data_IF_605281373664
#
_entry.id   IF_605281373664
#
_cell.length_a   1.000
_cell.length_b   1.000
_cell.length_c   1.000
_cell.angle_alpha   90.00
_cell.angle_beta   90.00
_cell.angle_gamma   90.00
#
_symmetry.space_group_name_H-M   'P 1'
#
loop_
_entity.id
_entity.type
_entity.pdbx_description
1 polymer ?
#
# COMPACT_ATOMS: atom_id res chain seq x y z
N UNK A 1 0.78 23.47 3.85
CA UNK A 1 2.07 23.20 3.12
C UNK A 1 1.79 21.27 3.19
N UNK A 2 2.33 20.82 1.57
CA UNK A 2 1.96 19.66 1.46
C UNK A 2 2.67 18.89 2.47
N UNK A 3 3.79 19.04 3.36
CA UNK A 3 4.38 18.35 4.22
C UNK A 3 3.36 18.30 5.58
N UNK A 4 2.53 19.48 5.71
CA UNK A 4 1.90 19.07 6.72
C UNK A 4 0.64 18.55 6.79
N UNK A 5 0.04 17.59 5.44
CA UNK A 5 -1.24 16.85 5.07
C UNK A 5 -1.13 15.69 5.56
N UNK A 6 0.57 15.27 5.53
CA UNK A 6 1.38 14.42 5.68
C UNK A 6 1.74 13.80 7.71
N UNK A 7 1.77 14.82 8.08
CA UNK A 7 1.78 14.52 9.49
C UNK A 7 1.04 13.77 10.39
N UNK A 8 1.47 12.77 10.91
CA UNK A 8 0.72 11.63 11.43
C UNK A 8 0.37 10.50 10.51
N UNK A 9 0.97 10.45 9.29
CA UNK A 9 0.35 9.55 8.15
C UNK A 9 1.37 9.03 7.42
N UNK A 10 1.56 7.93 7.32
CA UNK A 10 2.61 7.16 6.10
C UNK A 10 1.77 7.11 4.73
N UNK A 11 0.79 7.23 4.13
CA UNK A 11 -0.06 7.44 3.30
C UNK A 11 -0.64 9.04 2.98
N UNK A 12 -0.53 9.65 1.61
CA UNK A 12 -1.26 10.43 1.01
C UNK A 12 -1.77 10.19 -0.17
N UNK A 13 -3.17 11.09 -0.33
CA UNK A 13 -3.74 10.46 -1.57
C UNK A 13 -3.64 12.39 -2.32
N UNK A 14 -3.41 12.25 -3.33
CA UNK A 14 -3.17 13.68 -3.96
C UNK A 14 -4.31 13.82 -5.19
N UNK A 15 -5.43 14.61 -4.73
CA UNK A 15 -6.39 14.84 -5.57
C UNK A 15 -5.90 15.43 -7.22
N UNK A 16 -6.32 14.23 -7.81
CA UNK A 16 -5.94 14.35 -9.63
C UNK A 16 -4.42 14.39 -9.80
N UNK A 17 -3.47 13.94 -9.01
CA UNK A 17 -2.20 13.31 -9.08
C UNK A 17 -1.78 12.00 -9.01
N UNK A 18 -2.01 11.46 -7.84
CA UNK A 18 -1.77 10.26 -7.23
C UNK A 18 -1.72 9.70 -5.96
N UNK A 19 -0.41 9.60 -5.60
CA UNK A 19 -0.43 9.25 -3.85
C UNK A 19 1.48 9.92 -3.79
N UNK A 20 1.20 9.54 -2.66
CA UNK A 20 2.88 9.87 -1.94
C UNK A 20 3.28 8.71 -0.74
N UNK A 21 3.44 7.94 -0.89
CA UNK A 21 3.72 7.18 0.07
C UNK A 21 5.15 7.23 1.12
N UNK A 22 5.25 7.00 2.52
CA UNK A 22 6.50 7.29 3.20
C UNK A 22 6.74 6.10 4.66
N UNK A 23 8.08 5.69 4.69
CA UNK A 23 7.83 4.30 5.54
C UNK A 23 9.27 4.48 6.48
N UNK A 24 9.94 4.03 7.43
CA UNK A 24 11.31 4.57 8.14
C UNK A 24 12.23 3.27 6.98
N UNK A 25 11.71 2.33 6.44
CA UNK A 25 12.75 1.90 5.39
C UNK A 25 12.26 1.97 3.77
N UNK A 26 12.71 1.87 2.97
CA UNK A 26 11.74 1.80 1.30
C UNK A 26 11.30 0.54 1.65
N UNK A 27 12.02 -0.76 2.12
CA UNK A 27 10.85 -1.73 2.10
C UNK A 27 9.64 -1.55 2.95
N UNK A 28 9.16 -0.44 4.06
CA UNK A 28 8.23 -0.87 4.39
C UNK A 28 7.37 0.54 4.09
N UNK A 29 8.04 1.56 2.96
CA UNK A 29 7.22 2.19 1.68
C UNK A 29 6.63 1.45 0.73
N UNK A 30 7.46 0.99 0.61
CA UNK A 30 7.01 -0.07 -0.70
C UNK A 30 6.20 -0.97 -0.28
N UNK A 31 5.80 -1.42 0.68
CA UNK A 31 4.57 -2.44 1.19
C UNK A 31 3.40 -1.94 1.25
N UNK A 32 3.80 -0.74 2.29
CA UNK A 32 2.36 0.44 1.81
C UNK A 32 1.60 1.05 0.80
N UNK A 33 2.60 1.29 0.28
CA UNK A 33 2.37 1.46 -1.73
C UNK A 33 2.04 0.51 -2.29
N UNK A 34 2.51 -1.35 -2.05
CA UNK A 34 2.09 -2.24 -2.71
C UNK A 34 0.55 -2.40 -2.72
N UNK A 35 -0.01 -1.94 -1.14
CA UNK A 35 -1.24 -3.20 -0.76
C UNK A 35 -2.11 -1.79 -0.87
N UNK A 36 -1.42 -0.66 -0.70
CA UNK A 36 -2.81 0.57 -1.62
C UNK A 36 -2.97 0.49 -2.63
N UNK A 37 -2.06 0.54 -3.73
CA UNK A 37 -2.30 0.09 -4.84
C UNK A 37 -3.30 -1.08 -5.32
N UNK A 38 -3.38 -2.12 -4.43
CA UNK A 38 -4.15 -3.24 -4.37
C UNK A 38 -5.42 -2.73 -4.00
N UNK A 39 -5.70 -2.12 -3.03
CA UNK A 39 -6.81 -1.78 -2.15
C UNK A 39 -7.54 -1.03 -3.51
N UNK A 40 -6.49 0.06 -4.38
CA UNK A 40 -7.36 0.87 -5.00
C UNK A 40 -7.54 0.28 -6.39
N UNK A 41 -7.22 -1.01 -7.13
CA UNK A 41 -7.49 -1.72 -7.84
C UNK A 41 -8.94 -2.38 -7.70
N UNK A 42 -8.42 -2.57 -6.47
CA UNK A 42 -10.01 -3.89 -5.79
C UNK A 42 -11.26 -2.58 -5.89
N UNK A 43 -11.20 -1.74 -5.76
CA UNK A 43 -12.50 -0.92 -5.35
C UNK A 43 -12.89 -0.53 -6.52
N UNK A 44 -11.50 -0.24 -7.28
CA UNK A 44 -12.09 0.25 -9.14
C UNK A 44 -12.89 -0.37 -10.01
N UNK A 45 -12.27 -1.69 -9.47
CA UNK A 45 -12.78 -3.45 -10.12
C UNK A 45 -13.90 -2.96 -9.48
N UNK A 46 -14.65 -3.21 -8.21
CA UNK A 46 -15.74 -3.40 -7.75
C UNK A 46 -16.76 -2.49 -8.52
N UNK A 47 -16.59 -1.15 -8.21
CA UNK A 47 -17.42 0.07 -8.02
C UNK A 47 -17.63 -0.29 -10.11
N UNK A 48 -16.85 -0.05 -10.95
CA UNK A 48 -16.82 -0.61 -12.36
C UNK A 48 -17.78 -1.50 -12.60
N UNK A 49 -18.29 -2.92 -12.19
CA UNK A 49 -19.35 -3.38 -12.35
C UNK A 49 -20.60 -2.84 -12.17
N UNK A 50 -21.11 -2.14 -11.70
CA UNK A 50 -22.20 -0.70 -11.52
C UNK A 50 -23.37 -2.08 -10.17
N UNK A 51 -22.74 -2.73 -9.97
CA UNK A 51 -23.49 -3.85 -8.80
C UNK A 51 -23.26 -3.21 -7.21
N UNK A 52 -24.47 -2.95 -6.81
CA UNK A 52 -24.54 -3.03 -5.03
C UNK A 52 -23.06 -3.88 -4.69
N UNK A 53 -22.45 -2.57 -3.33
CA UNK A 53 -21.44 -3.42 -2.86
C UNK A 53 -21.67 -3.88 -1.65
N UNK A 54 -21.07 -4.84 -1.31
CA UNK A 54 -21.24 -5.71 0.06
C UNK A 54 -20.27 -5.13 1.02
N UNK A 55 -20.60 -3.88 1.55
CA UNK A 55 -19.46 -2.75 2.24
C UNK A 55 -19.53 -4.02 3.77
N UNK A 56 -18.09 -4.04 4.07
CA UNK A 56 -18.08 -4.68 5.71
C UNK A 56 -17.96 -4.06 6.66
N UNK A 57 -18.57 -4.11 7.97
CA UNK A 57 -19.09 -4.11 8.96
C UNK A 57 -17.79 -2.49 10.00
N UNK A 58 -18.27 -1.67 9.85
CA UNK A 58 -17.33 -0.37 10.57
C UNK A 58 -16.60 -1.55 11.72
N UNK A 59 -16.48 -1.60 12.34
CA UNK A 59 -16.16 -2.16 13.74
C UNK A 59 -14.91 -3.75 13.25
N UNK A 60 -15.55 -4.45 11.81
CA UNK A 60 -15.04 -5.45 11.76
C UNK A 60 -13.37 -4.76 11.03
N UNK A 61 -13.91 -3.83 10.12
CA UNK A 61 -12.55 -3.19 9.15
C UNK A 61 -11.84 -2.55 10.30
N UNK A 62 -12.12 -1.90 11.19
CA UNK A 62 -11.24 -1.14 12.34
C UNK A 62 -10.72 -1.94 12.61
N UNK A 63 -10.96 -3.52 13.27
CA UNK A 63 -10.49 -4.52 14.03
C UNK A 63 -9.22 -5.02 13.18
N UNK A 64 -9.49 -5.20 12.07
CA UNK A 64 -8.42 -5.87 10.82
C UNK A 64 -7.48 -4.43 10.58
N UNK A 65 -7.81 -3.43 10.27
CA UNK A 65 -6.60 -1.87 10.38
C UNK A 65 -5.68 -2.28 10.99
N UNK A 66 -6.69 -2.09 12.71
CA UNK A 66 -5.50 -2.15 13.38
C UNK A 66 -4.54 -3.65 13.52
N UNK A 67 -4.91 -4.71 13.67
CA UNK A 67 -4.14 -5.78 13.19
C UNK A 67 -3.08 -5.93 12.48
N UNK A 68 -3.27 -5.00 10.97
CA UNK A 68 -2.67 -4.71 9.83
C UNK A 68 -1.03 -4.38 10.67
N UNK A 69 -1.56 -3.15 11.19
CA UNK A 69 -0.49 -2.21 11.96
C UNK A 69 0.40 -2.86 12.94
N UNK A 70 0.22 -4.47 13.14
CA UNK A 70 1.30 -5.46 14.13
C UNK A 70 1.95 -6.43 13.07
N UNK A 71 1.79 -5.93 12.19
CA UNK A 71 3.00 -6.91 10.72
C UNK A 71 4.11 -6.04 9.97
N UNK A 72 4.58 -6.04 10.91
CA UNK A 72 6.39 -5.17 10.42
C UNK A 72 6.87 -5.92 9.52
N UNK A 73 7.34 -7.51 10.14
CA UNK A 73 8.28 -8.17 9.44
C UNK A 73 7.87 -8.17 8.17
N UNK A 74 6.79 -8.49 7.91
CA UNK A 74 6.73 -8.99 6.06
C UNK A 74 6.77 -7.96 5.05
N UNK A 75 6.55 -7.07 5.51
CA UNK A 75 7.32 -5.90 4.62
C UNK A 75 8.50 -6.06 3.96
N UNK A 76 9.01 -6.40 4.63
CA UNK A 76 11.02 -6.84 4.51
C UNK A 76 11.13 -7.93 3.46
N UNK A 77 10.24 -9.19 4.11
CA UNK A 77 10.30 -10.18 3.54
C UNK A 77 9.85 -10.05 1.90
N UNK A 78 8.64 -9.60 1.59
CA UNK A 78 8.25 -9.35 0.72
C UNK A 78 9.14 -8.41 -0.32
N UNK A 79 9.70 -7.19 0.31
CA UNK A 79 10.51 -6.46 -0.64
C UNK A 79 11.77 -7.34 -0.90
N UNK A 80 12.58 -7.89 0.20
CA UNK A 80 13.54 -8.98 -0.03
C UNK A 80 12.88 -10.26 -1.70
N UNK A 81 11.86 -10.87 -1.87
CA UNK A 81 11.55 -11.87 -3.13
C UNK A 81 11.59 -10.22 -4.01
N UNK A 82 10.84 -9.49 -4.15
CA UNK A 82 10.70 -9.10 -4.97
C UNK A 82 12.26 -8.32 -5.96
N UNK A 83 12.84 -8.10 -4.82
CA UNK A 83 14.36 -7.89 -5.49
C UNK A 83 15.16 -8.93 -6.19
N UNK A 84 14.48 -10.12 -5.38
CA UNK A 84 14.96 -11.58 -5.41
C UNK A 84 14.60 -11.93 -7.32
N UNK A 85 13.15 -11.76 -7.47
CA UNK A 85 12.16 -11.24 -8.77
C UNK A 85 13.20 -10.82 -9.91
N UNK A 86 13.33 -9.32 -9.15
CA UNK A 86 14.05 -8.59 -10.45
C UNK A 86 15.75 -8.92 -10.90
N UNK A 87 16.00 -10.05 -9.70
CA UNK A 87 17.49 -10.23 -10.14
C UNK A 87 17.47 -11.53 -11.32
N UNK A 88 16.76 -11.88 -10.85
CA UNK A 88 16.12 -12.86 -12.31
C UNK A 88 15.63 -12.66 -13.59
N UNK A 89 15.19 -11.61 -13.58
CA UNK A 89 14.53 -10.71 -14.78
C UNK A 89 15.42 -9.85 -15.55
N UNK A 90 15.55 -9.28 -14.61
CA UNK A 90 16.41 -7.55 -15.07
C UNK A 90 17.34 -7.04 -13.85
N UNK A 91 18.77 -7.87 -13.58
CA UNK A 91 19.56 -7.61 -12.61
C UNK A 91 20.01 -5.83 -12.38
N UNK A 92 19.85 -5.01 -13.87
CA UNK A 92 20.46 -3.72 -14.36
C UNK A 92 20.26 -2.92 -13.20
N UNK A 93 19.23 -2.72 -12.37
CA UNK A 93 19.18 -1.88 -11.10
C UNK A 93 20.06 -1.95 -10.19
N UNK A 94 21.08 -2.97 -9.79
CA UNK A 94 22.10 -2.86 -8.96
C UNK A 94 23.29 -2.62 -9.17
N UNK A 95 23.49 -1.76 -9.88
CA UNK A 95 24.96 -1.33 -10.85
C UNK A 95 24.63 0.38 -11.01
#
# INVERSE_FOLDING_TARGET
RVADAMVGKSVMMMGNHGVTVVGETVAHAFEELYYLERACRSVVLALSTGRPLRVMDDSLASSIAEMWTRFTDQGVAHFAEQKALLDRHDPGYRD
#
